data_IF_761378552250
#
_entry.id   IF_761378552250
#
_cell.length_a   1.000
_cell.length_b   1.000
_cell.length_c   1.000
_cell.angle_alpha   90.00
_cell.angle_beta   90.00
_cell.angle_gamma   90.00
#
_symmetry.space_group_name_H-M   'P 1'
#
loop_
_entity.id
_entity.type
_entity.pdbx_description
1 polymer ?
#
# COMPACT_ATOMS: atom_id res chain seq x y z
N UNK A 1 -1.62 20.63 5.18
CA UNK A 1 -1.07 20.52 3.74
C UNK A 1 0.08 21.91 3.74
N UNK A 2 1.28 21.90 2.88
CA UNK A 2 1.65 23.00 3.15
C UNK A 2 3.61 22.52 4.05
N UNK A 3 3.61 21.60 3.96
CA UNK A 3 5.18 21.06 4.55
C UNK A 3 6.04 19.98 3.48
N UNK A 4 6.75 20.34 3.60
CA UNK A 4 8.16 19.61 2.22
C UNK A 4 8.13 18.29 3.34
N UNK A 5 8.14 17.34 2.75
CA UNK A 5 8.22 15.85 3.42
C UNK A 5 9.34 15.32 2.49
N UNK A 6 10.82 14.95 3.17
CA UNK A 6 11.64 13.94 2.29
C UNK A 6 11.48 12.89 2.48
N UNK A 7 11.07 12.08 1.85
CA UNK A 7 10.66 10.36 1.92
C UNK A 7 12.39 9.72 1.61
N UNK A 8 12.40 9.07 2.12
CA UNK A 8 14.01 8.01 2.27
C UNK A 8 13.19 6.08 1.82
N UNK A 9 13.41 6.37 0.13
CA UNK A 9 12.47 4.83 -0.18
C UNK A 9 13.56 4.17 -0.47
N UNK A 10 13.23 2.94 -0.67
CA UNK A 10 14.15 1.52 -1.05
C UNK A 10 12.99 0.87 -2.01
N UNK A 11 13.55 0.58 -3.34
CA UNK A 11 12.61 0.22 -4.31
C UNK A 11 12.37 -1.26 -3.62
N UNK A 12 10.83 -2.44 -3.81
CA UNK A 12 10.61 -3.14 -3.30
C UNK A 12 11.31 -3.94 -4.43
N UNK A 13 12.45 -4.75 -4.69
CA UNK A 13 13.36 -5.43 -5.60
C UNK A 13 12.72 -7.15 -5.22
N UNK A 14 11.04 -7.64 -5.28
CA UNK A 14 11.44 -8.97 -5.55
C UNK A 14 12.59 -9.66 -6.79
N UNK A 15 13.34 -10.78 -5.76
CA UNK A 15 14.56 -11.21 -6.82
C UNK A 15 13.66 -11.93 -7.79
N UNK A 16 13.13 -11.66 -8.52
CA UNK A 16 12.18 -12.59 -9.89
C UNK A 16 13.56 -11.85 -10.97
N UNK A 17 14.12 -12.56 -11.49
CA UNK A 17 14.98 -12.59 -12.12
C UNK A 17 14.37 -12.31 -13.71
N UNK A 18 14.82 -12.03 -14.75
CA UNK A 18 14.33 -11.36 -15.65
C UNK A 18 14.29 -12.82 -16.46
N UNK A 19 14.79 -13.95 -16.55
CA UNK A 19 14.24 -15.24 -16.81
C UNK A 19 13.01 -16.20 -16.02
N UNK A 20 12.51 -15.35 -15.47
CA UNK A 20 10.91 -16.14 -15.06
C UNK A 20 10.08 -16.16 -16.07
N UNK A 21 9.74 -17.67 -15.74
CA UNK A 21 8.32 -17.67 -17.60
C UNK A 21 7.84 -17.86 -16.58
N UNK A 22 6.74 -17.38 -16.55
CA UNK A 22 5.07 -17.35 -16.26
C UNK A 22 4.21 -18.06 -17.16
N UNK A 23 3.55 -19.36 -16.51
CA UNK A 23 2.37 -20.39 -17.78
C UNK A 23 1.26 -19.85 -17.07
N UNK A 24 0.56 -19.75 -18.06
CA UNK A 24 -0.83 -19.75 -17.91
C UNK A 24 -1.40 -20.60 -19.01
N UNK A 25 -2.88 -20.71 -18.78
CA UNK A 25 -3.72 -21.33 -19.38
C UNK A 25 -5.08 -20.76 -19.98
N UNK A 26 -5.36 -20.72 -20.94
CA UNK A 26 -6.84 -19.87 -21.71
C UNK A 26 -7.51 -21.05 -21.10
N UNK A 27 -9.07 -20.10 -21.32
CA UNK A 27 -10.37 -21.13 -21.24
C UNK A 27 -10.36 -22.33 -22.32
N UNK A 28 -9.64 -22.38 -23.44
CA UNK A 28 -9.81 -23.66 -23.83
C UNK A 28 -8.45 -24.77 -23.16
N UNK A 29 -8.27 -24.09 -22.63
CA UNK A 29 -6.22 -25.31 -21.34
C UNK A 29 -5.51 -24.84 -22.82
N UNK A 30 -5.00 -23.87 -23.60
CA UNK A 30 -4.05 -24.08 -24.07
C UNK A 30 -3.08 -23.50 -23.41
N UNK A 31 -2.13 -23.65 -23.42
CA UNK A 31 -0.90 -23.27 -22.23
C UNK A 31 -0.28 -21.94 -23.11
N UNK A 32 -0.37 -20.91 -22.38
CA UNK A 32 0.37 -19.43 -22.59
C UNK A 32 1.59 -19.73 -22.04
N UNK A 33 2.81 -19.11 -22.54
CA UNK A 33 4.56 -18.62 -21.91
C UNK A 33 4.77 -17.55 -21.91
N UNK A 34 4.63 -16.63 -21.02
CA UNK A 34 5.50 -15.44 -21.54
C UNK A 34 6.53 -15.27 -20.10
N UNK A 35 7.24 -14.02 -20.34
CA UNK A 35 8.46 -13.56 -19.55
C UNK A 35 7.92 -12.44 -18.71
N UNK A 36 8.54 -12.99 -17.37
CA UNK A 36 7.37 -12.09 -16.03
C UNK A 36 8.25 -10.49 -16.45
N UNK A 37 7.04 -9.94 -16.79
CA UNK A 37 6.91 -8.04 -16.54
C UNK A 37 6.76 -7.57 -14.85
N UNK A 38 7.65 -8.81 -14.28
CA UNK A 38 7.71 -8.13 -12.97
C UNK A 38 8.16 -6.32 -13.27
N UNK A 39 7.44 -5.86 -12.73
CA UNK A 39 7.86 -4.56 -13.22
C UNK A 39 8.15 -3.79 -11.97
N UNK A 40 9.41 -3.55 -11.39
CA UNK A 40 10.18 -3.14 -10.23
C UNK A 40 9.45 -1.54 -9.99
N UNK A 41 8.45 -1.02 -9.81
CA UNK A 41 7.80 0.08 -9.35
C UNK A 41 6.91 0.27 -8.34
N UNK A 42 7.35 -0.20 -7.59
CA UNK A 42 7.00 -0.33 -5.67
C UNK A 42 8.48 0.09 -5.18
N UNK A 43 8.18 1.00 -4.31
CA UNK A 43 8.98 1.28 -3.20
C UNK A 43 8.32 1.63 -1.77
N UNK A 44 9.35 1.25 -0.68
CA UNK A 44 8.76 1.33 0.97
C UNK A 44 9.78 2.04 1.24
N UNK A 45 9.59 2.78 2.23
CA UNK A 45 10.53 3.30 3.21
C UNK A 45 9.62 4.01 4.40
N UNK A 46 10.36 4.94 5.02
CA UNK A 46 10.47 5.98 5.88
C UNK A 46 10.19 7.62 5.58
N UNK A 47 9.85 8.39 6.64
CA UNK A 47 10.19 10.38 6.68
C UNK A 47 11.42 10.42 6.92
N UNK A 48 12.22 11.01 6.45
CA UNK A 48 13.31 11.37 6.66
C UNK A 48 13.60 11.96 7.99
N UNK A 49 14.01 11.66 9.46
CA UNK A 49 14.29 11.86 10.87
C UNK A 49 12.71 10.83 11.60
N UNK A 50 12.20 10.42 10.81
CA UNK A 50 11.13 9.79 11.59
C UNK A 50 11.02 8.23 11.30
N UNK A 51 12.23 7.69 11.46
CA UNK A 51 12.38 5.94 11.68
C UNK A 51 10.87 5.20 11.52
N UNK A 52 9.58 5.73 12.86
CA UNK A 52 8.89 4.77 12.83
C UNK A 52 7.36 5.07 12.10
N UNK A 53 7.55 6.35 11.05
CA UNK A 53 6.53 6.61 9.63
C UNK A 53 6.66 5.13 8.51
N UNK A 54 5.66 5.07 8.33
CA UNK A 54 5.60 3.92 7.54
C UNK A 54 5.20 4.64 5.92
N UNK A 55 6.10 4.52 4.29
CA UNK A 55 5.80 4.66 3.29
C UNK A 55 5.85 3.59 2.56
N UNK A 56 4.18 3.45 1.85
CA UNK A 56 4.49 2.42 0.02
C UNK A 56 4.33 3.81 -0.42
N UNK A 57 4.95 3.19 -1.97
CA UNK A 57 4.50 3.84 -2.85
C UNK A 57 4.44 2.89 -4.48
N UNK A 58 3.87 2.98 -4.87
CA UNK A 58 3.67 2.07 -6.43
C UNK A 58 3.70 3.71 -7.53
N UNK A 59 4.53 3.12 -8.43
CA UNK A 59 4.43 4.15 -9.65
C UNK A 59 4.16 3.33 -10.61
N UNK A 60 4.31 2.38 -10.89
CA UNK A 60 3.55 1.61 -12.26
C UNK A 60 2.90 2.24 -13.45
N UNK A 61 2.05 2.81 -12.65
CA UNK A 61 0.99 3.13 -13.58
C UNK A 61 0.42 5.41 -12.89
N UNK A 62 1.63 5.46 -12.73
CA UNK A 62 1.53 7.03 -12.26
C UNK A 62 1.77 6.71 -10.54
N UNK A 63 2.00 7.54 -9.80
CA UNK A 63 2.22 7.90 -8.48
C UNK A 63 0.90 7.51 -7.71
N UNK A 64 0.98 6.62 -6.60
CA UNK A 64 -0.34 6.15 -5.47
C UNK A 64 0.46 5.58 -4.31
N UNK A 65 0.05 5.45 -3.16
CA UNK A 65 0.45 4.87 -2.26
C UNK A 65 0.31 5.76 -1.10
N UNK A 66 0.83 5.10 0.19
CA UNK A 66 0.50 5.69 1.37
C UNK A 66 1.86 6.47 2.58
N UNK A 67 1.49 7.46 3.10
CA UNK A 67 2.48 8.05 3.68
C UNK A 67 1.58 8.08 5.09
N UNK A 68 2.67 7.32 6.16
CA UNK A 68 1.72 7.11 7.56
C UNK A 68 3.07 7.66 8.60
N UNK A 69 2.53 8.51 9.51
CA UNK A 69 3.05 9.07 10.85
C UNK A 69 2.13 8.91 12.13
N UNK A 70 2.53 9.12 12.95
CA UNK A 70 2.04 8.96 14.26
C UNK A 70 1.02 9.71 14.11
N UNK A 71 0.46 10.67 13.52
CA UNK A 71 -0.61 11.38 13.91
C UNK A 71 -1.80 11.30 12.47
N UNK A 72 -1.32 10.52 11.41
CA UNK A 72 -2.13 10.79 10.21
C UNK A 72 -1.63 10.04 9.19
N UNK A 73 -2.47 9.47 8.17
CA UNK A 73 -2.15 8.56 6.97
C UNK A 73 -2.63 9.54 5.81
N UNK A 74 -1.44 9.92 5.24
CA UNK A 74 -2.14 10.49 4.11
C UNK A 74 -2.00 9.44 2.87
N UNK A 75 -3.06 9.81 1.78
CA UNK A 75 -3.15 8.71 0.65
C UNK A 75 -2.94 9.58 -0.93
N UNK A 76 -2.11 8.87 -1.59
CA UNK A 76 -1.40 9.64 -2.50
C UNK A 76 -2.45 9.00 -4.00
N UNK A 77 -3.36 9.42 -4.60
CA UNK A 77 -3.62 8.94 -5.77
C UNK A 77 -3.74 9.75 -6.91
N UNK A 78 -3.76 9.17 -8.40
CA UNK A 78 -4.08 9.75 -9.68
C UNK A 78 -5.65 10.87 -10.01
N UNK A 79 -5.43 11.65 -9.70
CA UNK A 79 -6.38 12.77 -10.27
C UNK A 79 -6.45 12.86 -11.65
N UNK A 80 -7.44 12.39 -11.99
CA UNK A 80 -7.26 11.84 -13.42
C UNK A 80 -8.37 13.51 -14.14
N UNK A 81 -9.13 13.73 -13.54
CA UNK A 81 -9.81 15.05 -13.54
C UNK A 81 -9.24 16.26 -13.91
N UNK A 82 -8.36 15.90 -13.55
CA UNK A 82 -7.15 17.26 -13.19
C UNK A 82 -6.19 17.58 -14.28
N UNK A 83 -5.45 16.21 -14.71
CA UNK A 83 -4.64 15.84 -16.05
C UNK A 83 -3.64 14.82 -15.73
N UNK A 84 -2.93 14.78 -16.65
CA UNK A 84 -2.51 13.46 -16.57
C UNK A 84 -1.30 13.42 -15.76
N UNK A 85 -0.59 14.50 -14.56
CA UNK A 85 0.21 14.81 -14.13
C UNK A 85 -0.79 15.20 -12.47
N UNK A 86 -2.03 15.50 -12.42
CA UNK A 86 -2.30 15.85 -11.60
C UNK A 86 -2.96 14.68 -10.29
N UNK A 87 -2.33 14.78 -9.07
CA UNK A 87 -2.54 13.69 -8.21
C UNK A 87 -3.31 14.43 -6.86
N UNK A 88 -4.07 13.39 -6.22
CA UNK A 88 -5.07 14.46 -4.86
C UNK A 88 -4.13 13.38 -4.00
N UNK A 89 -4.03 14.38 -2.64
CA UNK A 89 -3.65 14.30 -1.63
C UNK A 89 -4.77 13.84 -0.44
N UNK A 90 -4.97 12.75 0.08
CA UNK A 90 -6.42 12.85 1.48
C UNK A 90 -5.94 12.61 2.11
N UNK A 91 -5.90 12.81 3.59
CA UNK A 91 -5.55 13.30 4.83
C UNK A 91 -6.92 12.46 5.32
N UNK A 92 -6.24 11.04 6.55
CA UNK A 92 -7.11 10.33 6.94
C UNK A 92 -6.82 10.62 8.52
N UNK A 93 -7.47 11.07 9.49
CA UNK A 93 -6.66 11.10 11.00
C UNK A 93 -7.15 9.50 11.30
N UNK A 94 -6.01 9.20 11.75
CA UNK A 94 -5.96 7.63 12.58
C UNK A 94 -6.89 7.57 13.47
N UNK A 95 -8.46 6.82 14.15
CA UNK A 95 -9.00 6.71 14.90
C UNK A 95 -7.91 6.59 16.05
N UNK A 96 -9.02 7.01 17.27
CA UNK A 96 -7.48 6.42 18.25
C UNK A 96 -8.06 4.86 18.40
N UNK A 97 -6.70 4.42 19.37
CA UNK A 97 -6.24 3.29 19.46
C UNK A 97 -7.29 2.28 19.50
N UNK A 98 -7.93 1.31 18.78
CA UNK A 98 -8.76 0.51 19.35
C UNK A 98 -8.06 -0.69 19.48
N UNK A 99 -8.07 -1.71 20.39
CA UNK A 99 -7.41 -2.35 21.16
C UNK A 99 -8.25 -3.58 20.64
N UNK A 100 -7.79 -4.39 19.41
CA UNK A 100 -7.85 -5.63 18.74
C UNK A 100 -7.16 -6.40 19.53
N UNK A 101 -8.52 -7.10 20.66
CA UNK A 101 -7.95 -8.31 21.71
C UNK A 101 -9.29 -9.04 22.25
N UNK A 102 -9.32 -10.42 21.85
CA UNK A 102 -10.19 -11.33 22.55
C UNK A 102 -9.75 -11.44 23.98
N UNK A 103 -10.50 -11.10 25.13
CA UNK A 103 -10.66 -11.20 26.27
C UNK A 103 -12.27 -11.58 26.66
N UNK A 104 -12.41 -12.55 26.74
CA UNK A 104 -13.41 -12.82 27.36
C UNK A 104 -14.74 -12.60 26.35
N UNK A 105 -16.10 -13.79 26.75
CA UNK A 105 -17.27 -13.59 26.20
C UNK A 105 -17.97 -11.93 26.27
N UNK A 106 -18.70 -12.64 24.96
CA UNK A 106 -19.97 -11.07 25.06
C UNK A 106 -19.12 -9.08 25.09
N UNK A 107 -18.66 -8.79 23.57
CA UNK A 107 -19.30 -7.51 23.58
C UNK A 107 -19.08 -7.29 21.89
N UNK A 108 -19.87 -6.51 21.31
CA UNK A 108 -19.77 -5.78 20.08
C UNK A 108 -18.77 -5.06 19.08
N UNK A 109 -18.59 -5.77 18.33
CA UNK A 109 -17.10 -5.72 17.48
C UNK A 109 -17.72 -4.22 16.75
N UNK A 110 -16.32 -3.45 16.34
CA UNK A 110 -16.84 -2.32 15.50
C UNK A 110 -16.98 -2.48 13.83
N UNK A 111 -17.87 -2.27 13.40
CA UNK A 111 -18.52 -2.07 11.96
C UNK A 111 -18.12 -0.99 11.39
N UNK A 112 -17.86 -0.98 9.92
CA UNK A 112 -17.81 0.29 9.34
C UNK A 112 -18.53 -0.49 7.88
N UNK A 113 -19.48 0.64 7.53
CA UNK A 113 -20.06 -0.33 6.25
C UNK A 113 -20.54 -1.59 6.43
N UNK A 114 -21.18 -2.21 7.85
CA UNK A 114 -21.10 -3.65 8.06
C UNK A 114 -20.08 -4.63 7.69
N UNK A 115 -18.76 -3.84 7.39
CA UNK A 115 -17.56 -4.93 7.57
C UNK A 115 -16.80 -5.04 9.19
N UNK A 116 -16.32 -5.84 9.49
CA UNK A 116 -15.99 -6.00 11.00
C UNK A 116 -14.12 -5.35 10.36
N UNK A 117 -14.14 -4.48 11.24
CA UNK A 117 -12.87 -3.73 10.93
C UNK A 117 -11.81 -4.19 11.93
N UNK A 118 -10.77 -4.64 11.51
CA UNK A 118 -9.46 -4.95 12.47
C UNK A 118 -8.79 -3.94 12.52
N UNK A 119 -8.45 -3.05 13.58
CA UNK A 119 -7.39 -1.85 13.60
C UNK A 119 -5.88 -2.99 13.19
N UNK A 120 -5.75 -2.47 12.45
CA UNK A 120 -4.50 -3.15 11.93
C UNK A 120 -2.44 -2.60 12.41
N UNK A 121 -1.99 -3.11 12.88
CA UNK A 121 -0.50 -3.44 12.70
C UNK A 121 -0.40 -4.45 11.51
N UNK A 122 -0.80 -4.23 9.90
CA UNK A 122 -0.45 -5.18 9.00
C UNK A 122 0.61 -4.81 8.76
N UNK A 123 1.41 -5.67 9.69
CA UNK A 123 2.75 -5.99 9.22
C UNK A 123 2.91 -6.97 8.14
N UNK A 124 2.84 -5.84 6.85
CA UNK A 124 2.73 -6.07 5.59
C UNK A 124 4.51 -6.69 5.45
N UNK A 125 4.81 -7.77 5.66
CA UNK A 125 5.83 -9.00 5.34
C UNK A 125 5.43 -9.54 3.81
N UNK A 126 6.30 -8.62 2.94
CA UNK A 126 6.52 -9.19 1.37
C UNK A 126 7.46 -10.37 1.37
N UNK A 127 6.93 -11.80 1.56
CA UNK A 127 7.62 -12.62 1.41
C UNK A 127 7.83 -12.79 -0.22
#
# INVERSE_FOLDING_TARGET
FGKDLVLDLHKNVVTVTEDLLVRTFDEQGKEIVERSLVKHCQYQGHIQGDPESIIVLDTCDGLRGMIEDAEQELLIEPFKSKGVNAHKLSRIKKPEKINCGVEGHNRKGLYHNNERVCSNHCNFELV
#
